data_IF_678448062380
#
_entry.id   IF_678448062380
#
_cell.length_a   1.000
_cell.length_b   1.000
_cell.length_c   1.000
_cell.angle_alpha   90.00
_cell.angle_beta   90.00
_cell.angle_gamma   90.00
#
_symmetry.space_group_name_H-M   'P 1'
#
loop_
_entity.id
_entity.type
_entity.pdbx_description
1 polymer ?
#
# COMPACT_ATOMS: atom_id res chain seq x y z
N UNK A 1 29.52 -27.86 37.24
CA UNK A 1 28.10 -26.44 36.77
C UNK A 1 26.82 -27.82 37.27
N UNK A 2 26.44 -26.70 38.45
CA UNK A 2 25.48 -28.03 39.44
C UNK A 2 24.39 -27.71 38.95
N UNK A 3 23.92 -26.69 38.18
CA UNK A 3 22.75 -25.95 37.45
C UNK A 3 22.62 -26.29 36.19
N UNK A 4 23.59 -26.60 35.39
CA UNK A 4 23.14 -27.35 33.99
C UNK A 4 22.22 -27.76 33.03
N UNK A 5 21.19 -28.53 33.60
CA UNK A 5 20.24 -29.25 33.48
C UNK A 5 18.99 -28.41 33.37
N UNK A 6 18.88 -27.64 35.00
CA UNK A 6 18.12 -26.89 35.13
C UNK A 6 17.88 -25.57 33.53
N UNK A 7 19.18 -24.98 33.82
CA UNK A 7 19.38 -24.78 32.54
C UNK A 7 19.00 -25.03 31.00
N UNK A 8 19.12 -26.17 30.88
CA UNK A 8 19.04 -26.63 29.41
C UNK A 8 17.46 -26.63 29.34
N UNK A 9 16.82 -26.94 30.47
CA UNK A 9 15.60 -26.97 30.23
C UNK A 9 14.77 -25.80 30.64
N UNK A 10 15.22 -24.59 31.22
CA UNK A 10 14.62 -23.72 30.80
C UNK A 10 15.14 -22.82 29.21
N UNK A 11 15.88 -23.14 29.27
CA UNK A 11 15.82 -22.94 27.76
C UNK A 11 15.39 -23.24 26.60
N UNK A 12 15.19 -24.79 26.54
CA UNK A 12 14.17 -25.58 25.79
C UNK A 12 12.71 -24.69 25.90
N UNK A 13 12.02 -24.48 27.01
CA UNK A 13 10.45 -23.78 27.19
C UNK A 13 10.77 -22.34 26.45
N UNK A 14 11.90 -21.93 26.98
CA UNK A 14 11.47 -20.03 26.61
C UNK A 14 12.20 -20.34 25.02
N UNK A 15 12.76 -21.32 24.26
CA UNK A 15 12.69 -21.27 22.63
C UNK A 15 11.63 -22.17 22.06
N UNK A 16 10.75 -22.56 23.01
CA UNK A 16 9.41 -23.30 22.38
C UNK A 16 8.60 -21.79 22.51
N UNK A 17 8.55 -21.38 23.78
CA UNK A 17 7.61 -20.30 23.76
C UNK A 17 7.87 -18.86 23.04
N UNK A 18 9.11 -18.56 22.81
CA UNK A 18 9.43 -17.88 21.38
C UNK A 18 9.14 -17.91 20.25
N UNK A 19 9.49 -19.49 20.08
CA UNK A 19 8.98 -19.86 18.69
C UNK A 19 7.70 -19.73 18.31
N UNK A 20 6.56 -20.22 19.42
CA UNK A 20 5.07 -20.19 19.45
C UNK A 20 4.75 -19.16 18.14
N UNK A 21 4.78 -17.81 18.63
CA UNK A 21 4.53 -16.91 17.22
C UNK A 21 4.60 -17.59 15.49
N UNK A 22 5.77 -17.78 15.63
CA UNK A 22 6.26 -18.14 14.45
C UNK A 22 5.43 -19.53 14.08
N UNK A 23 4.88 -20.09 14.84
CA UNK A 23 3.80 -21.30 14.31
C UNK A 23 2.81 -21.00 14.24
N UNK A 24 2.46 -20.17 15.19
CA UNK A 24 0.76 -19.81 15.15
C UNK A 24 0.39 -18.58 13.85
N UNK A 25 1.62 -18.19 13.36
CA UNK A 25 1.67 -16.68 12.45
C UNK A 25 1.62 -17.17 11.17
N UNK A 26 2.11 -18.63 10.87
CA UNK A 26 2.76 -19.53 9.87
C UNK A 26 0.81 -19.85 9.01
N UNK A 27 -0.11 -19.01 8.99
CA UNK A 27 -1.00 -18.94 8.04
C UNK A 27 -1.68 -18.18 8.14
N UNK A 28 -1.41 -16.92 9.04
CA UNK A 28 -1.88 -15.56 8.65
C UNK A 28 -1.34 -14.15 7.61
N UNK A 29 -2.42 -13.99 6.52
CA UNK A 29 -2.75 -13.17 5.97
C UNK A 29 -1.91 -12.91 4.92
N UNK A 30 -2.60 -13.50 3.47
CA UNK A 30 -2.57 -13.32 2.14
C UNK A 30 -2.57 -11.34 2.39
N UNK A 31 -1.88 -10.51 1.48
CA UNK A 31 -2.06 -9.44 1.03
C UNK A 31 -3.42 -9.13 0.70
N UNK A 32 -4.19 -8.19 1.32
CA UNK A 32 -5.69 -7.64 1.65
C UNK A 32 -5.90 -7.19 -0.45
N UNK A 33 -6.65 -7.66 -0.95
CA UNK A 33 -7.24 -7.27 -2.32
C UNK A 33 -8.12 -6.16 -1.93
N UNK A 34 -7.64 -5.10 -3.18
CA UNK A 34 -8.14 -3.76 -3.19
C UNK A 34 -9.50 -3.88 -3.93
N UNK A 35 -10.25 -3.10 -3.40
CA UNK A 35 -11.78 -3.13 -4.52
C UNK A 35 -11.27 -2.29 -5.44
N UNK A 36 -11.98 -2.79 -6.86
CA UNK A 36 -11.63 -1.72 -7.58
C UNK A 36 -13.36 -1.70 -8.68
N UNK A 37 -14.41 -1.68 -8.00
CA UNK A 37 -15.53 -1.34 -7.75
C UNK A 37 -15.58 -0.02 -7.56
N UNK A 38 -15.48 0.94 -8.68
CA UNK A 38 -15.34 1.76 -8.77
C UNK A 38 -16.23 2.46 -10.25
N UNK A 39 -17.42 3.65 -10.31
CA UNK A 39 -18.05 3.67 -11.72
C UNK A 39 -16.97 4.15 -12.72
N UNK A 40 -16.01 4.77 -12.28
CA UNK A 40 -14.90 4.84 -13.39
C UNK A 40 -14.24 3.65 -14.13
N UNK A 41 -13.45 2.96 -13.22
CA UNK A 41 -13.42 1.67 -13.44
C UNK A 41 -14.09 0.55 -14.27
N UNK A 42 -15.05 0.26 -13.91
CA UNK A 42 -16.41 -0.30 -14.37
C UNK A 42 -17.03 0.55 -15.71
N UNK A 43 -16.66 1.48 -16.12
CA UNK A 43 -16.93 2.11 -17.13
C UNK A 43 -15.32 1.94 -18.26
N UNK A 44 -14.30 1.30 -18.03
CA UNK A 44 -12.61 1.62 -18.66
C UNK A 44 -13.37 0.26 -19.54
N UNK A 45 -12.88 0.15 -21.11
CA UNK A 45 -12.77 -1.14 -21.76
C UNK A 45 -11.56 -1.76 -21.35
N UNK A 46 -10.08 -0.98 -21.01
CA UNK A 46 -9.12 -1.59 -20.25
C UNK A 46 -8.74 -0.94 -18.98
N UNK A 47 -8.91 -1.87 -17.85
CA UNK A 47 -8.68 -1.64 -16.57
C UNK A 47 -7.21 -1.30 -15.93
N UNK A 48 -6.95 -0.23 -16.75
CA UNK A 48 -5.31 0.52 -16.81
C UNK A 48 -5.30 1.92 -16.37
N UNK A 49 -4.37 2.51 -15.98
CA UNK A 49 -4.25 4.00 -15.07
C UNK A 49 -2.93 4.33 -15.63
N UNK A 50 -2.24 4.93 -14.85
CA UNK A 50 -1.23 5.24 -15.04
C UNK A 50 0.22 4.30 -14.73
N UNK A 51 0.02 3.04 -14.02
CA UNK A 51 0.94 2.01 -14.69
C UNK A 51 0.09 0.79 -14.25
N UNK A 52 1.00 -0.05 -14.83
CA UNK A 52 -0.04 -1.40 -14.21
C UNK A 52 -0.11 -1.70 -13.16
N UNK A 53 -1.21 -2.90 -12.64
CA UNK A 53 -1.25 -3.10 -11.02
C UNK A 53 0.30 -3.54 -10.09
N UNK A 54 0.67 -4.46 -10.97
CA UNK A 54 2.17 -5.29 -10.89
C UNK A 54 3.24 -4.16 -10.50
N UNK A 55 3.49 -3.09 -11.03
CA UNK A 55 4.08 -1.82 -10.99
C UNK A 55 3.82 -1.30 -9.75
N UNK A 56 2.17 -1.02 -9.84
CA UNK A 56 1.75 0.14 -8.80
C UNK A 56 1.83 -0.99 -7.39
N UNK A 57 1.69 -1.64 -7.10
CA UNK A 57 1.84 -2.42 -6.10
C UNK A 57 3.89 -2.55 -5.57
N UNK A 58 4.56 -2.66 -6.42
CA UNK A 58 5.73 -2.88 -5.93
C UNK A 58 6.44 -1.38 -6.04
N UNK A 59 5.72 0.15 -6.65
CA UNK A 59 6.52 1.10 -6.39
C UNK A 59 5.88 2.29 -6.19
N UNK A 60 4.35 2.18 -5.69
CA UNK A 60 3.13 3.42 -5.59
C UNK A 60 3.67 4.12 -4.80
N UNK A 61 4.45 4.08 -3.65
CA UNK A 61 4.77 5.17 -2.58
C UNK A 61 6.04 6.11 -3.11
N UNK A 62 6.81 5.04 -4.04
CA UNK A 62 7.96 5.75 -4.38
C UNK A 62 7.30 6.55 -5.86
N UNK A 63 6.58 6.28 -6.53
CA UNK A 63 6.39 7.43 -7.28
C UNK A 63 5.43 8.76 -7.30
N UNK A 64 4.45 8.18 -5.74
CA UNK A 64 3.66 9.65 -5.36
C UNK A 64 4.85 10.36 -4.37
N UNK A 65 5.74 10.22 -4.00
CA UNK A 65 7.03 11.09 -3.24
C UNK A 65 7.79 11.70 -4.47
N UNK A 66 8.34 11.00 -5.49
CA UNK A 66 8.64 11.80 -7.10
C UNK A 66 7.53 12.50 -7.16
N UNK A 67 6.65 12.11 -7.67
CA UNK A 67 5.19 13.42 -7.62
C UNK A 67 5.03 14.30 -7.32
N UNK A 68 5.03 14.24 -5.50
CA UNK A 68 5.01 15.33 -4.88
C UNK A 68 5.84 16.14 -4.92
N UNK A 69 7.39 15.57 -4.54
CA UNK A 69 8.80 16.80 -5.35
C UNK A 69 8.32 17.16 -6.41
N UNK A 70 7.93 17.11 -7.38
CA UNK A 70 7.98 17.40 -8.86
C UNK A 70 6.98 18.49 -8.95
N UNK A 71 5.72 18.62 -7.86
CA UNK A 71 4.77 19.15 -8.24
C UNK A 71 4.62 20.07 -7.21
N UNK A 72 5.14 20.21 -6.33
CA UNK A 72 5.57 21.13 -4.80
C UNK A 72 6.52 22.01 -5.23
N UNK A 73 8.08 21.04 -5.49
CA UNK A 73 9.40 21.98 -5.76
C UNK A 73 9.49 22.43 -6.88
N UNK A 74 9.63 21.93 -7.48
CA UNK A 74 9.81 21.71 -9.02
C UNK A 74 9.01 22.68 -10.24
N UNK A 75 7.47 22.56 -9.74
CA UNK A 75 6.71 22.67 -10.29
C UNK A 75 6.13 22.35 -11.77
N UNK A 76 6.85 20.71 -11.66
CA UNK A 76 6.44 20.07 -12.86
C UNK A 76 5.37 19.57 -12.36
N UNK A 77 4.12 19.10 -13.08
CA UNK A 77 3.08 18.61 -12.95
C UNK A 77 2.61 17.59 -13.85
N UNK A 78 3.39 17.39 -15.44
CA UNK A 78 2.92 16.35 -16.37
C UNK A 78 3.60 15.26 -15.97
N UNK A 79 2.50 13.86 -16.15
CA UNK A 79 3.33 12.56 -16.44
C UNK A 79 3.52 12.62 -17.98
N UNK A 80 2.41 12.53 -18.12
CA UNK A 80 2.26 12.15 -20.14
C UNK A 80 0.72 11.43 -20.38
N UNK A 81 0.70 11.20 -21.69
CA UNK A 81 -0.25 10.38 -22.29
C UNK A 81 -0.53 8.95 -22.79
N UNK A 82 -1.69 8.30 -21.84
CA UNK A 82 -1.58 7.35 -21.55
C UNK A 82 -3.09 6.62 -22.71
N UNK A 83 -3.29 5.66 -23.47
CA UNK A 83 -3.95 5.89 -24.30
C UNK A 83 -5.05 7.07 -24.79
N UNK A 84 -4.28 8.21 -24.78
CA UNK A 84 -4.73 9.25 -25.51
C UNK A 84 -5.09 9.83 -24.34
N UNK A 85 -5.17 9.28 -23.60
CA UNK A 85 -5.14 10.83 -21.78
C UNK A 85 -4.29 11.53 -21.33
N UNK A 86 -4.35 12.41 -20.84
CA UNK A 86 -3.16 13.23 -20.26
C UNK A 86 -3.42 12.73 -18.74
N UNK A 87 -2.12 12.83 -18.17
CA UNK A 87 -1.76 12.28 -16.42
C UNK A 87 -0.92 12.83 -15.99
N UNK A 88 -1.61 14.02 -14.92
CA UNK A 88 -0.98 14.93 -14.25
C UNK A 88 -0.55 14.00 -13.27
N UNK A 89 0.76 14.66 -12.49
CA UNK A 89 1.27 14.19 -11.46
C UNK A 89 0.80 15.16 -10.34
N UNK A 90 -0.77 14.43 -9.96
CA UNK A 90 -1.57 14.86 -9.05
C UNK A 90 -2.48 13.31 -8.41
N UNK A 91 -2.55 13.82 -7.31
CA UNK A 91 -3.62 12.97 -6.46
C UNK A 91 -4.82 12.95 -6.93
N UNK A 92 -5.37 14.17 -6.40
CA UNK A 92 -6.92 14.47 -6.53
C UNK A 92 -6.90 14.53 -8.19
N UNK A 93 -6.06 14.75 -9.32
CA UNK A 93 -6.82 14.70 -10.22
C UNK A 93 -6.44 13.74 -11.42
N UNK A 94 -5.43 12.77 -10.53
CA UNK A 94 -4.93 11.43 -11.55
C UNK A 94 -5.49 10.63 -10.17
N UNK A 95 -4.96 9.79 -9.67
CA UNK A 95 -5.15 8.87 -9.12
C UNK A 95 -6.59 8.83 -8.36
N UNK A 96 -7.21 9.39 -8.07
CA UNK A 96 -9.15 9.80 -7.67
C UNK A 96 -10.01 10.21 -8.63
N UNK A 97 -9.42 9.63 -10.15
CA UNK A 97 -10.42 9.76 -10.67
C UNK A 97 -11.05 8.24 -10.89
N UNK A 98 -10.06 7.54 -10.59
CA UNK A 98 -10.04 6.02 -11.30
C UNK A 98 -10.48 5.09 -9.47
N UNK A 99 -10.07 5.65 -8.03
CA UNK A 99 -9.58 5.08 -6.99
C UNK A 99 -10.40 6.11 -6.15
N UNK A 100 -12.06 6.30 -6.48
CA UNK A 100 -12.82 7.15 -5.47
C UNK A 100 -13.02 6.65 -4.53
N UNK A 101 -13.26 5.47 -4.01
CA UNK A 101 -13.09 4.19 -2.87
C UNK A 101 -11.94 3.99 -2.33
N UNK A 102 -11.91 5.35 -1.14
CA UNK A 102 -10.53 5.03 -0.31
C UNK A 102 -11.10 4.14 0.46
N UNK A 103 -11.82 3.30 1.44
CA UNK A 103 -11.74 2.69 2.49
C UNK A 103 -11.87 1.40 2.27
N UNK A 104 -12.15 1.15 0.54
CA UNK A 104 -12.44 -0.23 0.16
C UNK A 104 -11.14 -0.73 -1.00
N UNK A 105 -10.27 1.08 -1.70
CA UNK A 105 -8.93 0.59 -2.07
C UNK A 105 -7.88 0.82 -1.05
N UNK A 106 -7.43 2.12 -0.97
CA UNK A 106 -6.33 2.52 -0.46
C UNK A 106 -6.11 1.90 1.56
N UNK A 107 -7.33 2.40 1.86
CA UNK A 107 -7.20 1.44 3.54
C UNK A 107 -7.11 -0.17 3.87
N UNK A 108 -7.15 -0.38 2.78
CA UNK A 108 -7.27 -2.29 2.57
C UNK A 108 -5.61 -2.37 2.80
N UNK A 109 -4.65 -1.54 2.41
CA UNK A 109 -3.03 -2.01 2.21
C UNK A 109 -2.17 -0.84 3.16
N UNK A 110 -2.96 0.00 3.98
CA UNK A 110 -2.59 1.09 4.99
C UNK A 110 -2.77 0.35 6.22
N UNK A 111 -4.03 0.07 6.00
CA UNK A 111 -4.40 -0.85 7.53
C UNK A 111 -3.21 -1.97 7.53
N UNK A 112 -3.49 -2.92 6.85
CA UNK A 112 -2.63 -4.27 6.82
C UNK A 112 -1.05 -3.62 6.85
N UNK A 113 -0.53 -2.61 6.21
CA UNK A 113 0.65 -2.13 6.53
C UNK A 113 0.87 -1.64 7.93
N UNK A 114 -0.44 -1.19 8.42
CA UNK A 114 -0.44 -0.22 9.75
C UNK A 114 0.28 1.03 9.91
N UNK A 115 0.08 1.80 8.22
CA UNK A 115 0.87 3.10 8.17
C UNK A 115 -0.07 4.14 8.25
N UNK A 116 -0.15 4.87 8.50
CA UNK A 116 -0.98 6.13 8.87
C UNK A 116 -0.37 7.14 7.58
N UNK A 117 -1.17 7.40 5.96
CA UNK A 117 -0.93 8.13 5.22
C UNK A 117 -0.78 9.66 5.55
N UNK A 118 0.17 10.44 5.34
CA UNK A 118 -0.27 12.02 6.28
C UNK A 118 -0.78 12.61 4.50
N UNK A 119 -0.95 12.10 3.69
CA UNK A 119 -0.95 12.78 2.40
C UNK A 119 -2.33 13.96 2.38
N UNK A 120 -3.26 13.31 3.47
CA UNK A 120 -4.53 13.95 3.33
C UNK A 120 -4.52 15.11 4.38
N UNK A 121 -3.17 15.28 5.32
CA UNK A 121 -3.30 16.48 5.87
C UNK A 121 -3.21 18.16 4.84
N UNK A 122 -2.92 17.73 3.38
CA UNK A 122 -2.94 18.47 2.81
C UNK A 122 -4.14 18.47 1.32
N UNK A 123 -4.31 16.94 1.18
CA UNK A 123 -4.96 16.73 0.33
C UNK A 123 -6.78 16.61 0.68
N UNK A 124 -7.58 16.66 0.13
CA UNK A 124 -9.40 16.25 0.67
C UNK A 124 -9.49 14.90 0.29
N UNK A 125 -9.44 14.20 1.80
CA UNK A 125 -10.06 12.61 1.32
C UNK A 125 -11.28 12.61 0.94
N UNK A 126 -11.42 11.69 -0.20
CA UNK A 126 -12.95 11.03 -1.13
C UNK A 126 -13.39 10.51 0.39
N UNK A 127 -15.06 10.48 0.21
CA UNK A 127 -15.93 10.15 1.27
C UNK A 127 -16.24 8.55 1.08
#
# INVERSE_FOLDING_TARGET
MYDKGKIIAGLIIFLGLAALPFFYSRGQTSAPEPDLDTPAINQMSKKECVESADFMRANHMKLLDEWRNSAVREGDREYGVIDGVEYDKSLQNTCMRCHSNKKDFCDRCHNYASVKPYCWNCHIAPE
#
